data_IF_213225637060
#
_entry.id   IF_213225637060
#
_cell.length_a   1.000
_cell.length_b   1.000
_cell.length_c   1.000
_cell.angle_alpha   90.00
_cell.angle_beta   90.00
_cell.angle_gamma   90.00
#
_symmetry.space_group_name_H-M   'P 1'
#
loop_
_entity.id
_entity.type
_entity.pdbx_description
1 polymer ?
#
# COMPACT_ATOMS: atom_id res chain seq x y z
N UNK A 1 -14.89 -9.44 -1.55
CA UNK A 1 -16.37 -9.78 -2.15
C UNK A 1 -16.25 -9.96 -3.47
N UNK A 2 -16.17 -11.18 -3.65
CA UNK A 2 -16.31 -11.79 -5.41
C UNK A 2 -17.64 -10.79 -5.36
N UNK A 3 -17.72 -10.22 -6.59
CA UNK A 3 -18.85 -9.82 -7.51
C UNK A 3 -18.67 -9.92 -8.70
N UNK A 4 -19.86 -10.77 -9.43
CA UNK A 4 -20.14 -11.58 -10.49
C UNK A 4 -20.45 -10.22 -11.87
N UNK A 5 -19.63 -9.12 -12.49
CA UNK A 5 -20.56 -8.73 -13.47
C UNK A 5 -19.11 -8.55 -14.57
N UNK A 6 -19.16 -9.39 -15.33
CA UNK A 6 -18.13 -9.37 -16.52
C UNK A 6 -18.53 -10.32 -17.60
N UNK A 7 -19.69 -10.18 -17.90
CA UNK A 7 -20.48 -10.78 -19.46
C UNK A 7 -20.70 -10.23 -20.65
N UNK A 8 -20.69 -8.69 -20.57
CA UNK A 8 -20.84 -7.99 -21.57
C UNK A 8 -19.81 -7.69 -23.09
N UNK A 9 -18.80 -8.41 -22.37
CA UNK A 9 -17.65 -8.07 -23.84
C UNK A 9 -17.26 -8.59 -24.38
N UNK A 10 -17.37 -10.22 -24.55
CA UNK A 10 -17.10 -11.38 -25.33
C UNK A 10 -17.65 -11.94 -26.25
N UNK A 11 -17.26 -11.99 -27.31
CA UNK A 11 -17.80 -12.77 -28.40
C UNK A 11 -16.95 -14.07 -28.19
N UNK A 12 -17.36 -15.37 -29.03
CA UNK A 12 -16.97 -16.32 -29.25
C UNK A 12 -15.09 -16.73 -29.90
N UNK A 13 -14.38 -17.33 -28.76
CA UNK A 13 -13.19 -17.70 -29.70
C UNK A 13 -12.80 -19.10 -29.24
N UNK A 14 -12.25 -19.19 -30.86
CA UNK A 14 -11.71 -21.23 -31.27
C UNK A 14 -10.78 -21.23 -29.96
N UNK A 15 -10.61 -22.47 -29.79
CA UNK A 15 -9.30 -23.70 -29.82
C UNK A 15 -7.90 -23.64 -30.89
N UNK A 16 -7.00 -22.70 -30.25
CA UNK A 16 -5.85 -22.61 -31.53
C UNK A 16 -4.63 -22.85 -31.06
N UNK A 17 -3.86 -23.87 -32.18
CA UNK A 17 -2.53 -24.42 -31.78
C UNK A 17 -1.59 -23.26 -31.05
N UNK A 18 -0.62 -24.05 -30.29
CA UNK A 18 0.43 -23.20 -29.67
C UNK A 18 2.07 -23.03 -29.85
N UNK A 19 2.16 -23.03 -31.29
CA UNK A 19 3.99 -23.38 -31.66
C UNK A 19 4.49 -21.75 -31.54
N UNK A 20 5.70 -21.32 -31.62
CA UNK A 20 6.46 -20.35 -32.30
C UNK A 20 6.08 -19.40 -30.89
N UNK A 21 6.36 -19.27 -29.27
CA UNK A 21 6.43 -17.92 -28.46
C UNK A 21 7.64 -17.96 -28.10
N UNK A 22 8.32 -16.23 -27.72
CA UNK A 22 9.21 -16.48 -27.16
C UNK A 22 9.07 -15.44 -26.06
N UNK A 23 9.52 -15.53 -24.92
CA UNK A 23 9.54 -15.55 -23.63
C UNK A 23 10.62 -14.28 -22.93
N UNK A 24 10.15 -12.88 -23.02
CA UNK A 24 11.05 -12.84 -22.21
C UNK A 24 10.50 -11.95 -20.60
N UNK A 25 11.05 -12.35 -19.86
CA UNK A 25 11.07 -12.21 -18.20
C UNK A 25 11.06 -10.67 -17.71
N UNK A 26 11.86 -9.44 -18.91
CA UNK A 26 12.51 -8.36 -18.89
C UNK A 26 11.53 -7.46 -18.51
N UNK A 27 10.68 -6.67 -20.06
CA UNK A 27 9.98 -5.51 -19.88
C UNK A 27 9.27 -5.80 -20.79
N UNK A 28 7.53 -5.66 -20.66
CA UNK A 28 6.56 -4.26 -20.88
C UNK A 28 5.82 -4.50 -20.13
N UNK A 29 5.38 -5.15 -19.60
CA UNK A 29 3.79 -5.50 -19.25
C UNK A 29 2.94 -4.77 -17.48
N UNK A 30 2.57 -4.10 -17.64
CA UNK A 30 1.87 -3.44 -16.73
C UNK A 30 1.61 -4.16 -15.24
N UNK A 31 1.19 -5.27 -15.28
CA UNK A 31 1.03 -6.02 -14.09
C UNK A 31 1.88 -7.40 -14.08
N UNK A 32 2.90 -7.51 -13.93
CA UNK A 32 3.97 -8.13 -14.00
C UNK A 32 4.18 -8.00 -12.44
N UNK A 33 4.42 -9.25 -11.56
CA UNK A 33 4.90 -9.14 -10.27
C UNK A 33 3.16 -8.83 -9.13
N UNK A 34 1.83 -8.62 -9.88
CA UNK A 34 0.84 -8.38 -8.70
C UNK A 34 -0.20 -9.12 -9.32
N UNK A 35 -0.06 -10.26 -10.57
CA UNK A 35 -1.34 -11.08 -11.37
C UNK A 35 -0.43 -12.27 -10.38
N UNK A 36 -1.35 -13.11 -9.89
CA UNK A 36 -1.48 -14.51 -9.68
C UNK A 36 -3.01 -15.56 -10.53
N UNK A 37 -2.32 -16.41 -10.40
CA UNK A 37 -3.15 -17.94 -10.53
C UNK A 37 -4.40 -18.13 -9.55
N UNK A 38 -5.46 -18.17 -9.89
CA UNK A 38 -6.31 -18.83 -8.75
C UNK A 38 -6.45 -20.13 -8.47
N UNK A 39 -5.82 -20.78 -9.51
CA UNK A 39 -5.82 -22.43 -9.49
C UNK A 39 -5.02 -22.78 -8.58
N UNK A 40 -3.39 -22.53 -8.73
CA UNK A 40 -2.20 -23.08 -8.58
C UNK A 40 -1.66 -21.98 -7.11
N UNK A 41 -2.36 -20.68 -7.18
CA UNK A 41 -1.72 -19.15 -6.45
C UNK A 41 -0.11 -19.15 -6.75
N UNK A 42 -0.07 -19.69 -7.76
CA UNK A 42 1.51 -19.30 -8.48
C UNK A 42 1.75 -17.93 -9.38
N UNK A 43 2.42 -17.34 -9.26
CA UNK A 43 2.69 -16.05 -10.19
C UNK A 43 2.59 -16.38 -11.61
N UNK A 44 1.94 -15.13 -12.42
CA UNK A 44 1.58 -14.84 -13.61
C UNK A 44 3.01 -14.28 -14.35
N UNK A 45 3.13 -14.41 -15.49
CA UNK A 45 4.65 -13.62 -15.97
C UNK A 45 3.81 -13.31 -17.64
N UNK A 46 4.78 -12.44 -18.01
CA UNK A 46 4.46 -11.84 -19.19
C UNK A 46 4.83 -12.85 -20.16
N UNK A 47 4.24 -13.44 -21.20
CA UNK A 47 5.28 -14.16 -22.54
C UNK A 47 4.21 -13.55 -23.89
N UNK A 48 5.05 -13.72 -24.67
CA UNK A 48 4.61 -13.00 -26.16
C UNK A 48 4.59 -14.13 -27.28
N UNK A 49 3.65 -14.06 -28.60
CA UNK A 49 3.77 -15.06 -29.61
C UNK A 49 3.25 -14.40 -30.35
N UNK A 50 3.88 -14.53 -32.16
CA UNK A 50 3.48 -13.97 -33.23
C UNK A 50 2.33 -14.70 -33.75
N UNK A 51 1.16 -13.94 -34.08
CA UNK A 51 0.34 -14.59 -35.08
C UNK A 51 0.16 -13.55 -35.91
N UNK A 52 0.19 -14.21 -37.52
CA UNK A 52 0.01 -13.79 -39.08
C UNK A 52 0.58 -12.46 -39.04
N UNK A 53 2.11 -12.51 -38.44
CA UNK A 53 3.12 -11.15 -37.93
C UNK A 53 2.90 -10.42 -37.12
N UNK A 54 1.72 -10.11 -36.06
CA UNK A 54 1.31 -9.80 -35.62
C UNK A 54 1.40 -10.24 -33.61
N UNK A 55 2.37 -9.02 -32.94
CA UNK A 55 2.81 -9.90 -31.79
C UNK A 55 1.19 -9.89 -30.74
N UNK A 56 1.54 -11.02 -30.28
CA UNK A 56 0.13 -10.99 -29.41
C UNK A 56 0.61 -11.31 -27.42
N UNK A 57 0.70 -10.51 -26.85
CA UNK A 57 0.98 -10.62 -25.71
C UNK A 57 -0.24 -11.15 -24.50
N UNK A 58 0.34 -12.22 -23.73
CA UNK A 58 -0.29 -13.30 -23.03
C UNK A 58 0.32 -13.39 -21.85
N UNK A 59 -0.59 -13.15 -20.39
CA UNK A 59 -0.01 -13.67 -19.44
C UNK A 59 -0.17 -15.43 -19.26
N UNK A 60 0.62 -15.70 -18.36
CA UNK A 60 0.72 -17.20 -18.13
C UNK A 60 1.33 -17.46 -16.69
N UNK A 61 0.73 -18.56 -16.51
CA UNK A 61 0.96 -18.86 -15.09
C UNK A 61 2.23 -19.97 -15.63
N UNK A 62 3.09 -19.24 -13.98
CA UNK A 62 4.92 -20.19 -13.64
C UNK A 62 4.61 -21.79 -14.31
N UNK A 63 3.39 -22.32 -13.35
CA UNK A 63 3.56 -23.51 -12.77
C UNK A 63 2.75 -24.12 -14.55
N UNK A 64 2.34 -23.70 -15.45
CA UNK A 64 1.21 -24.24 -16.02
C UNK A 64 2.57 -24.34 -17.43
N UNK A 65 3.48 -23.27 -17.64
CA UNK A 65 4.64 -23.10 -18.21
C UNK A 65 5.77 -23.85 -18.39
N UNK A 66 6.37 -23.95 -17.00
CA UNK A 66 7.41 -24.91 -16.40
C UNK A 66 7.31 -26.10 -15.64
N UNK A 67 6.15 -26.30 -15.33
CA UNK A 67 5.66 -27.73 -15.17
C UNK A 67 4.81 -28.27 -15.23
N UNK A 68 4.11 -27.78 -15.87
CA UNK A 68 2.99 -28.20 -16.57
C UNK A 68 1.67 -28.98 -16.26
N UNK A 69 1.43 -28.62 -14.60
CA UNK A 69 1.07 -29.22 -13.62
C UNK A 69 -0.15 -27.84 -13.43
N UNK A 70 -0.80 -27.24 -13.89
CA UNK A 70 -1.73 -26.09 -14.15
C UNK A 70 -2.19 -26.42 -15.62
N UNK A 71 -3.46 -26.27 -15.12
CA UNK A 71 -4.03 -26.21 -16.24
C UNK A 71 -4.73 -24.64 -17.05
N UNK A 72 -4.42 -23.47 -16.14
CA UNK A 72 -4.99 -21.89 -16.13
C UNK A 72 -4.87 -21.62 -17.71
N UNK A 73 -5.33 -20.85 -18.21
CA UNK A 73 -5.20 -20.48 -19.68
C UNK A 73 -4.43 -19.32 -19.90
N UNK A 74 -4.25 -19.12 -20.96
CA UNK A 74 -3.20 -18.07 -21.42
C UNK A 74 -4.32 -16.74 -21.53
N UNK A 75 -3.68 -15.80 -21.01
CA UNK A 75 -4.14 -14.30 -20.69
C UNK A 75 -4.09 -13.68 -21.65
N UNK A 76 -5.08 -13.04 -22.55
CA UNK A 76 -4.36 -11.86 -23.73
C UNK A 76 -4.37 -10.51 -22.78
N UNK A 77 -2.84 -10.09 -22.56
CA UNK A 77 -2.11 -8.91 -21.83
C UNK A 77 -3.01 -7.72 -22.03
N UNK A 78 -3.68 -7.43 -23.07
CA UNK A 78 -4.34 -6.11 -23.21
C UNK A 78 -5.54 -6.04 -22.58
N UNK A 79 -6.50 -7.25 -22.85
CA UNK A 79 -7.54 -7.54 -22.04
C UNK A 79 -7.21 -7.36 -21.12
N UNK A 80 -6.63 -8.07 -20.07
CA UNK A 80 -6.38 -8.44 -18.79
C UNK A 80 -5.95 -6.71 -18.15
N UNK A 81 -5.24 -6.13 -19.12
CA UNK A 81 -4.74 -4.85 -18.82
C UNK A 81 -5.71 -3.77 -18.45
N UNK A 82 -6.61 -3.83 -19.52
CA UNK A 82 -7.73 -2.70 -20.12
C UNK A 82 -8.82 -3.14 -18.79
N UNK A 83 -8.93 -4.35 -18.43
CA UNK A 83 -10.00 -4.73 -17.68
C UNK A 83 -9.30 -4.41 -16.46
N UNK A 84 -8.44 -4.70 -15.47
CA UNK A 84 -8.00 -4.13 -14.40
C UNK A 84 -7.92 -2.55 -14.28
N UNK A 85 -7.91 -1.92 -15.57
CA UNK A 85 -7.67 -0.11 -15.55
C UNK A 85 -9.25 0.65 -15.57
N UNK A 86 -9.94 -0.29 -15.69
CA UNK A 86 -11.42 -0.11 -16.07
C UNK A 86 -11.83 -0.13 -15.05
N UNK A 87 -11.50 -1.21 -14.16
CA UNK A 87 -12.35 -1.88 -13.06
C UNK A 87 -12.04 -0.47 -11.77
N UNK A 88 -10.78 -0.55 -11.71
CA UNK A 88 -10.27 0.96 -11.10
C UNK A 88 -10.93 1.82 -11.11
N UNK A 89 -10.84 2.60 -12.64
CA UNK A 89 -11.91 3.60 -12.52
C UNK A 89 -12.95 3.68 -12.33
N UNK A 90 -14.05 2.42 -12.45
CA UNK A 90 -15.12 2.49 -11.95
C UNK A 90 -15.03 2.22 -10.52
N UNK A 91 -14.44 1.58 -9.81
CA UNK A 91 -14.26 1.58 -8.02
C UNK A 91 -14.10 2.94 -7.83
N UNK A 92 -12.99 3.27 -8.21
CA UNK A 92 -12.71 4.84 -7.36
C UNK A 92 -13.83 5.56 -7.94
N UNK A 93 -15.04 6.22 -9.10
CA UNK A 93 -15.53 6.46 -9.20
C UNK A 93 -17.14 6.39 -7.97
N UNK A 94 -17.08 4.90 -7.98
CA UNK A 94 -18.34 4.32 -6.92
C UNK A 94 -18.20 5.52 -5.93
N UNK A 95 -18.97 6.19 -5.49
CA UNK A 95 -19.24 6.95 -4.24
C UNK A 95 -18.74 5.79 -3.17
N UNK A 96 -19.76 5.15 -2.97
CA UNK A 96 -20.82 4.45 -2.15
C UNK A 96 -19.33 3.12 -1.80
N UNK A 97 -18.36 2.55 -2.42
CA UNK A 97 -17.74 1.64 -2.48
C UNK A 97 -16.77 2.67 -1.68
N UNK A 98 -15.95 3.41 -1.95
CA UNK A 98 -15.09 4.32 -1.47
C UNK A 98 -15.68 4.99 -0.18
N UNK A 99 -16.36 4.80 -0.08
CA UNK A 99 -17.18 5.75 1.82
C UNK A 99 -16.89 4.18 2.04
N UNK A 100 -17.40 3.02 2.13
CA UNK A 100 -17.31 1.81 3.01
C UNK A 100 -16.01 1.39 3.10
N UNK A 101 -15.04 1.29 2.10
CA UNK A 101 -13.38 1.21 1.90
C UNK A 101 -12.75 2.01 3.10
N UNK A 102 -13.16 3.22 2.99
CA UNK A 102 -12.62 4.02 3.82
C UNK A 102 -13.21 4.17 5.76
N UNK A 103 -14.48 3.42 5.75
CA UNK A 103 -14.81 3.52 6.58
C UNK A 103 -14.39 2.35 7.55
N UNK A 104 -14.30 1.19 7.46
CA UNK A 104 -13.36 0.02 7.58
C UNK A 104 -12.09 0.38 7.65
N UNK A 105 -10.89 0.88 6.51
CA UNK A 105 -10.17 1.61 6.76
C UNK A 105 -9.57 2.29 8.61
N UNK A 106 -10.83 3.29 8.75
CA UNK A 106 -10.48 3.66 9.41
C UNK A 106 -11.22 3.27 10.70
N UNK A 107 -12.20 1.95 10.79
CA UNK A 107 -12.23 1.00 12.14
C UNK A 107 -11.06 0.26 12.97
N UNK A 108 -10.20 -0.01 11.38
CA UNK A 108 -8.53 -0.69 11.44
C UNK A 108 -8.11 -0.10 12.62
N UNK A 109 -7.57 1.29 11.69
CA UNK A 109 -6.92 1.86 12.61
C UNK A 109 -7.04 3.21 13.97
N UNK A 110 -9.22 3.03 14.03
CA UNK A 110 -9.20 3.28 15.54
C UNK A 110 -9.08 2.23 16.45
N UNK A 111 -8.78 0.99 16.10
CA UNK A 111 -8.58 -0.04 16.85
C UNK A 111 -7.04 0.09 17.62
N UNK A 112 -6.45 0.02 16.25
CA UNK A 112 -4.06 0.02 16.30
C UNK A 112 -4.20 1.31 17.22
N UNK A 113 -4.46 2.49 16.85
CA UNK A 113 -4.11 3.61 17.24
C UNK A 113 -4.24 3.39 19.18
N UNK A 114 -5.59 3.64 19.74
CA UNK A 114 -5.50 3.11 20.95
C UNK A 114 -4.03 2.49 21.97
N UNK A 115 -3.76 1.45 21.36
CA UNK A 115 -2.78 0.52 21.60
C UNK A 115 -1.25 1.48 21.61
N UNK A 116 -0.96 1.88 20.39
CA UNK A 116 0.13 2.75 20.22
C UNK A 116 0.27 4.27 20.96
N UNK A 117 -0.95 4.86 21.42
CA UNK A 117 -1.29 6.07 22.26
C UNK A 117 -0.59 5.27 23.25
N UNK A 118 -1.04 4.55 24.22
CA UNK A 118 -0.43 3.81 25.38
C UNK A 118 0.93 3.11 25.29
N UNK A 119 1.63 2.47 24.22
CA UNK A 119 2.95 3.00 24.31
C UNK A 119 3.39 4.00 24.39
N UNK A 120 3.40 4.84 23.93
CA UNK A 120 4.00 6.16 23.38
C UNK A 120 4.06 6.68 25.24
N UNK A 121 2.77 6.83 25.61
CA UNK A 121 2.14 7.28 26.68
C UNK A 121 3.29 6.88 27.59
N UNK A 122 3.16 5.07 28.39
CA UNK A 122 3.99 4.19 28.71
C UNK A 122 5.64 4.88 28.94
N UNK A 123 6.26 5.52 27.57
CA UNK A 123 7.85 5.65 26.91
C UNK A 123 8.46 6.72 27.60
N UNK A 124 6.95 8.27 27.29
CA UNK A 124 7.44 9.08 27.80
C UNK A 124 7.14 9.40 29.85
N UNK A 125 6.60 8.31 30.06
CA UNK A 125 6.16 8.40 31.63
C UNK A 125 7.50 7.84 32.28
N UNK A 126 8.29 6.39 31.47
CA UNK A 126 9.51 6.17 31.82
C UNK A 126 10.48 7.01 31.52
N UNK A 127 10.48 7.76 30.31
CA UNK A 127 11.74 9.11 30.30
C UNK A 127 11.57 10.15 31.24
N UNK A 128 10.19 10.68 31.63
CA UNK A 128 10.41 11.91 32.70
C UNK A 128 10.51 11.20 34.39
N UNK A 129 10.41 9.85 34.59
CA UNK A 129 11.19 8.94 35.52
C UNK A 129 12.49 9.71 35.26
N UNK A 130 13.09 9.01 34.64
CA UNK A 130 14.37 8.58 34.65
C UNK A 130 15.16 10.91 34.88
N UNK A 131 14.38 10.84 33.89
CA UNK A 131 15.12 12.88 34.02
C UNK A 131 14.54 13.04 35.41
N UNK A 132 14.08 13.01 36.57
CA UNK A 132 13.25 13.09 37.77
C UNK A 132 14.64 12.78 38.39
N UNK A 133 15.06 11.69 38.21
CA UNK A 133 16.09 10.36 39.02
C UNK A 133 17.52 11.28 38.15
N UNK A 134 17.71 11.77 37.12
CA UNK A 134 19.14 11.98 36.87
C UNK A 134 18.91 14.02 37.56
N UNK A 135 18.17 14.59 37.58
CA UNK A 135 17.73 15.73 38.64
C UNK A 135 18.43 15.05 40.58
N UNK A 136 17.67 14.56 41.28
CA UNK A 136 17.74 14.12 42.37
C UNK A 136 19.41 13.89 42.36
N UNK A 137 19.65 13.22 41.65
CA UNK A 137 21.68 12.87 41.42
C UNK A 137 22.43 13.83 41.39
N UNK A 138 22.10 15.34 40.24
CA UNK A 138 22.45 16.74 40.38
C UNK A 138 22.37 16.96 41.84
N UNK A 139 21.57 17.14 42.12
CA UNK A 139 20.93 17.55 43.47
C UNK A 139 22.23 17.27 45.06
N UNK A 140 22.04 16.02 44.90
CA UNK A 140 22.58 15.49 45.19
C UNK A 140 24.16 15.27 46.02
N UNK A 141 24.52 15.62 44.55
CA UNK A 141 26.29 16.04 44.49
C UNK A 141 26.76 17.56 45.07
N UNK A 142 25.61 18.30 44.17
CA UNK A 142 25.35 19.63 44.51
C UNK A 142 25.61 19.83 46.13
N UNK A 143 24.75 19.13 46.73
CA UNK A 143 24.54 18.98 48.30
C UNK A 143 26.23 18.69 49.25
N UNK A 144 27.06 17.67 48.38
CA UNK A 144 28.03 16.62 49.14
C UNK A 144 27.87 15.37 49.44
N UNK A 145 26.54 15.01 49.34
CA UNK A 145 26.12 13.68 50.42
C UNK A 145 26.39 12.50 49.33
N UNK A 146 26.88 12.98 47.99
CA UNK A 146 26.97 11.73 47.19
C UNK A 146 28.55 11.91 46.46
N UNK A 147 29.02 10.55 46.45
CA UNK A 147 30.43 10.64 45.80
C UNK A 147 30.73 10.89 44.56
N UNK A 148 31.75 11.29 43.94
CA UNK A 148 31.45 11.90 42.61
C UNK A 148 31.86 10.30 41.62
N UNK A 149 32.39 10.02 41.96
CA UNK A 149 32.44 8.29 41.01
C UNK A 149 31.19 7.49 40.98
N UNK A 150 30.34 7.65 42.01
CA UNK A 150 29.09 7.09 42.20
C UNK A 150 27.99 7.66 41.30
N UNK A 151 28.12 9.00 41.54
CA UNK A 151 27.14 9.82 41.09
C UNK A 151 27.21 9.69 38.97
N UNK A 152 28.62 10.05 38.91
CA UNK A 152 29.18 9.44 37.21
C UNK A 152 28.63 8.41 36.86
N UNK A 153 28.56 7.43 37.35
CA UNK A 153 28.08 5.95 36.92
C UNK A 153 26.60 6.34 36.61
N UNK A 154 25.82 6.80 37.81
CA UNK A 154 24.40 6.89 37.37
C UNK A 154 24.08 7.40 36.83
N UNK A 155 24.75 8.55 36.59
CA UNK A 155 24.37 9.65 35.26
C UNK A 155 24.37 9.66 34.43
N UNK A 156 25.20 8.20 33.62
CA UNK A 156 26.03 7.71 32.74
C UNK A 156 24.78 6.31 32.16
N UNK A 157 24.47 5.89 33.15
CA UNK A 157 23.58 4.76 32.91
C UNK A 157 22.25 5.76 32.90
N UNK A 158 21.69 6.59 33.38
CA UNK A 158 20.33 6.79 33.06
C UNK A 158 20.38 7.84 31.93
N UNK A 159 21.13 8.49 31.46
CA UNK A 159 21.40 9.38 29.70
C UNK A 159 21.36 8.13 28.59
N UNK A 160 21.89 6.72 29.12
CA UNK A 160 22.33 6.03 28.44
C UNK A 160 20.74 5.29 28.06
N UNK A 161 20.10 5.35 29.11
CA UNK A 161 18.49 4.68 29.22
C UNK A 161 17.52 5.75 28.36
N UNK A 162 17.73 7.16 29.05
CA UNK A 162 16.88 8.23 27.78
C UNK A 162 16.90 8.09 26.14
N UNK A 163 18.14 8.13 26.07
CA UNK A 163 18.74 7.40 24.64
C UNK A 163 18.05 6.62 24.18
N UNK A 164 17.87 5.79 24.81
CA UNK A 164 17.45 4.40 24.49
C UNK A 164 15.58 4.61 24.35
N UNK A 165 15.37 5.20 25.27
CA UNK A 165 13.40 5.73 25.30
C UNK A 165 13.04 6.50 24.42
N UNK A 166 14.26 7.52 24.01
CA UNK A 166 13.89 8.61 22.89
C UNK A 166 13.86 7.87 21.39
N UNK A 167 14.92 6.73 21.55
CA UNK A 167 15.19 6.16 20.40
C UNK A 167 13.12 4.92 19.80
N UNK A 168 12.96 4.44 21.24
CA UNK A 168 11.55 3.72 21.45
C UNK A 168 10.37 4.99 20.73
N UNK A 169 10.67 6.06 21.32
CA UNK A 169 9.29 7.06 21.33
C UNK A 169 9.36 7.27 20.01
N UNK A 170 10.68 7.69 19.11
CA UNK A 170 10.48 8.17 17.60
C UNK A 170 10.02 6.95 16.83
N UNK A 171 10.34 5.50 17.04
CA UNK A 171 9.70 4.47 16.69
C UNK A 171 8.43 4.56 16.49
N UNK A 172 7.63 4.59 17.76
CA UNK A 172 6.21 4.56 17.57
C UNK A 172 5.74 5.68 17.29
N UNK A 173 6.44 6.84 17.40
CA UNK A 173 5.96 8.26 16.61
C UNK A 173 5.50 7.90 14.83
N UNK A 174 6.80 7.55 14.48
CA UNK A 174 7.03 7.61 13.04
C UNK A 174 5.99 6.03 12.60
N UNK A 175 5.08 4.85 13.60
CA UNK A 175 4.60 4.28 13.09
C UNK A 175 3.31 4.59 13.22
N UNK A 176 2.90 5.62 14.18
CA UNK A 176 1.77 6.54 14.66
C UNK A 176 1.13 7.01 12.81
N UNK A 177 2.17 7.95 12.92
CA UNK A 177 2.19 8.81 11.97
C UNK A 177 1.95 8.06 9.71
N UNK A 178 2.52 7.08 10.25
CA UNK A 178 2.24 6.01 9.27
C UNK A 178 0.35 5.47 9.08
N UNK A 179 -0.37 5.42 10.63
CA UNK A 179 -0.93 5.01 10.86
C UNK A 179 -2.19 6.29 10.71
N UNK A 180 -1.82 7.52 10.04
CA UNK A 180 -2.46 8.95 10.30
C UNK A 180 -3.16 8.61 8.40
N UNK A 181 -4.62 7.96 8.19
CA UNK A 181 -4.79 8.04 7.02
C UNK A 181 -6.05 9.87 6.69
N UNK A 182 -5.76 10.29 5.69
CA UNK A 182 -6.07 12.01 5.85
C UNK A 182 -8.19 11.49 5.44
N UNK A 183 -9.07 12.51 5.85
CA UNK A 183 -10.21 12.54 5.37
C UNK A 183 -10.27 12.76 3.90
N UNK A 184 -10.95 12.00 3.62
CA UNK A 184 -11.53 11.93 2.28
C UNK A 184 -12.79 12.51 1.76
N UNK A 185 -12.55 13.82 1.10
CA UNK A 185 -13.41 14.39 0.45
C UNK A 185 -13.46 13.97 -1.11
N UNK A 186 -14.25 14.32 -1.67
CA UNK A 186 -14.91 13.96 -2.92
C UNK A 186 -13.71 14.22 -3.87
N UNK A 187 -12.86 15.74 -3.79
CA UNK A 187 -12.00 16.17 -4.86
C UNK A 187 -11.29 15.97 -4.97
N UNK A 188 -10.46 14.82 -3.94
CA UNK A 188 -9.43 13.74 -3.66
C UNK A 188 -9.49 12.56 -4.55
N UNK A 189 -10.60 12.38 -4.30
CA UNK A 189 -11.36 11.16 -5.03
C UNK A 189 -11.15 11.41 -6.79
N UNK A 190 -12.06 12.37 -6.89
CA UNK A 190 -12.05 12.76 -8.48
C UNK A 190 -10.42 13.06 -8.78
N UNK A 191 -9.36 13.98 -8.05
CA UNK A 191 -7.85 13.83 -8.55
C UNK A 191 -7.29 12.90 -8.94
N UNK A 192 -7.67 11.65 -8.19
CA UNK A 192 -6.83 10.18 -8.33
C UNK A 192 -7.12 9.84 -9.81
N UNK A 193 -8.70 9.74 -9.84
CA UNK A 193 -8.73 8.88 -11.56
C UNK A 193 -7.95 9.75 -12.74
N UNK A 194 -8.66 11.45 -12.29
CA UNK A 194 -8.18 12.10 -13.24
C UNK A 194 -6.39 11.59 -13.53
N UNK A 195 -5.85 11.71 -12.10
CA UNK A 195 -4.58 11.43 -12.40
C UNK A 195 -3.51 9.71 -12.75
N UNK A 196 -4.70 9.29 -12.47
CA UNK A 196 -4.65 8.09 -13.34
C UNK A 196 -4.75 7.65 -15.14
N UNK A 197 -5.66 8.09 -15.31
CA UNK A 197 -5.97 8.58 -17.17
C UNK A 197 -5.00 8.98 -17.63
N UNK A 198 -4.81 10.10 -16.67
CA UNK A 198 -3.15 10.91 -17.21
C UNK A 198 -1.75 9.93 -17.43
N UNK A 199 -1.54 9.59 -16.05
CA UNK A 199 -0.30 8.54 -16.24
C UNK A 199 -0.22 7.29 -17.39
N UNK A 200 -2.01 6.77 -17.19
CA UNK A 200 -2.03 5.86 -18.04
C UNK A 200 -1.89 5.84 -19.21
N UNK A 201 -2.41 7.18 -20.16
CA UNK A 201 -2.44 7.78 -21.52
C UNK A 201 -0.71 8.36 -21.85
N UNK A 202 0.06 8.93 -21.09
CA UNK A 202 1.36 9.81 -21.34
C UNK A 202 2.65 9.03 -21.03
N UNK A 203 2.32 8.53 -19.66
CA UNK A 203 3.95 8.00 -19.02
C UNK A 203 4.68 6.53 -19.50
N UNK A 204 5.37 6.37 -19.33
CA UNK A 204 6.22 6.06 -19.22
C UNK A 204 5.86 4.23 -18.71
N UNK A 205 6.46 3.04 -19.27
CA UNK A 205 5.39 1.95 -18.98
C UNK A 205 6.21 1.40 -17.26
N UNK A 206 7.87 1.83 -16.78
CA UNK A 206 8.12 1.95 -15.40
C UNK A 206 6.72 2.71 -14.64
N UNK A 207 6.58 4.31 -15.04
CA UNK A 207 6.01 4.79 -13.62
C UNK A 207 4.10 4.30 -14.13
N UNK A 208 3.77 3.81 -14.79
CA UNK A 208 2.67 2.98 -14.99
C UNK A 208 2.21 1.75 -14.07
N UNK A 209 3.71 1.25 -14.21
CA UNK A 209 3.60 0.14 -13.01
C UNK A 209 4.22 0.50 -11.99
N UNK A 210 4.67 2.06 -11.58
CA UNK A 210 4.49 1.94 -10.12
C UNK A 210 3.34 2.35 -9.55
N UNK A 211 2.43 3.03 -10.90
CA UNK A 211 1.18 3.34 -9.95
C UNK A 211 -0.09 2.21 -9.77
N UNK A 212 0.36 1.48 -11.05
CA UNK A 212 -0.98 0.07 -10.70
C UNK A 212 -0.22 -0.60 -9.21
N UNK A 213 1.03 -1.21 -9.42
CA UNK A 213 1.47 -1.86 -7.99
C UNK A 213 1.00 -1.18 -6.27
N UNK A 214 1.44 0.46 -6.71
CA UNK A 214 0.41 1.42 -5.62
C UNK A 214 -1.11 1.23 -5.46
N UNK A 215 -1.45 0.92 -6.13
CA UNK A 215 -3.24 1.03 -6.46
C UNK A 215 -3.79 -0.54 -6.26
N UNK A 216 -2.86 -1.72 -6.88
CA UNK A 216 -3.15 -2.97 -6.96
C UNK A 216 -2.56 -3.65 -6.33
N UNK A 217 -3.00 -4.33 -4.98
CA UNK A 217 -2.18 -5.61 -4.54
C UNK A 217 -2.04 -6.72 -5.07
N UNK A 218 -3.00 -6.65 -5.61
CA UNK A 218 -2.94 -8.50 -6.19
C UNK A 218 -4.17 -8.80 -7.27
N UNK A 219 -4.12 -9.09 -8.25
CA UNK A 219 -4.86 -9.51 -9.63
C UNK A 219 -4.91 -11.25 -9.35
N UNK A 220 -5.93 -11.68 -9.03
CA UNK A 220 -5.89 -13.32 -9.26
C UNK A 220 -6.69 -13.20 -10.31
N UNK A 221 -6.44 -14.18 -11.16
CA UNK A 221 -7.11 -14.62 -12.66
C UNK A 221 -8.03 -16.27 -12.02
N UNK A 222 -9.02 -16.30 -12.64
CA UNK A 222 -10.39 -17.04 -12.12
C UNK A 222 -9.85 -18.07 -13.96
N UNK A 223 -9.97 -17.49 -14.90
CA UNK A 223 -10.21 -17.60 -15.85
C UNK A 223 -9.95 -16.78 -17.05
N UNK A 224 -10.16 -16.73 -18.72
CA UNK A 224 -9.56 -16.22 -19.51
C UNK A 224 -11.00 -14.50 -19.67
N UNK A 225 -12.09 -14.40 -18.55
CA UNK A 225 -12.62 -13.64 -18.48
C UNK A 225 -13.11 -13.12 -17.31
N UNK A 226 -13.03 -14.16 -15.94
CA UNK A 226 -12.99 -13.79 -14.94
C UNK A 226 -11.34 -13.78 -13.85
N UNK A 227 -11.81 -12.38 -13.40
CA UNK A 227 -10.70 -11.48 -12.86
C UNK A 227 -11.34 -11.24 -10.97
N UNK A 228 -10.25 -11.19 -9.96
CA UNK A 228 -10.52 -10.63 -9.22
C UNK A 228 -9.21 -9.66 -8.65
N UNK A 229 -9.83 -8.54 -8.25
CA UNK A 229 -8.69 -7.64 -7.88
C UNK A 229 -8.89 -7.13 -6.50
N UNK A 230 -7.69 -7.12 -5.60
CA UNK A 230 -7.18 -6.36 -4.81
C UNK A 230 -6.47 -5.27 -4.58
N UNK A 231 -7.10 -4.17 -4.09
CA UNK A 231 -7.52 -3.00 -4.36
C UNK A 231 -6.04 -2.73 -2.88
N UNK A 232 -5.11 -1.72 -3.09
CA UNK A 232 -4.18 -1.02 -2.06
C UNK A 232 -5.00 -0.07 -1.90
N UNK A 233 -5.35 0.21 -0.37
CA UNK A 233 -5.90 1.89 0.18
C UNK A 233 -4.35 2.90 -0.16
N UNK A 234 -4.48 3.49 -0.47
CA UNK A 234 -3.19 4.70 -1.09
C UNK A 234 -3.28 5.34 0.80
N UNK A 235 -1.72 5.10 0.92
CA UNK A 235 -1.36 5.77 1.99
C UNK A 235 -1.01 7.36 2.29
N UNK A 236 -1.71 8.15 2.74
CA UNK A 236 -0.80 9.43 2.75
C UNK A 236 0.34 10.17 2.09
N UNK A 237 0.89 9.45 2.27
CA UNK A 237 2.92 9.77 1.94
C UNK A 237 2.88 9.06 0.61
N UNK A 238 1.87 7.90 0.33
CA UNK A 238 1.72 7.62 -0.94
C UNK A 238 1.02 8.58 -1.98
N UNK A 239 0.65 9.31 -1.51
CA UNK A 239 -0.37 10.92 -2.27
C UNK A 239 0.53 12.19 -2.37
N UNK A 240 1.02 12.16 -1.43
CA UNK A 240 2.32 13.38 -1.18
C UNK A 240 3.45 13.02 -2.45
N UNK A 241 3.51 11.51 -2.37
CA UNK A 241 4.69 11.61 -3.64
C UNK A 241 3.85 11.66 -4.67
N UNK A 242 2.88 11.64 -5.18
CA UNK A 242 2.21 11.95 -6.50
C UNK A 242 2.21 13.57 -6.42
N UNK A 243 1.47 14.19 -5.24
CA UNK A 243 1.72 15.55 -5.26
C UNK A 243 3.07 16.58 -5.82
N UNK A 244 4.43 15.27 -5.75
CA UNK A 244 5.37 15.87 -6.44
C UNK A 244 5.69 15.66 -7.99
N UNK A 245 4.52 15.20 -8.80
CA UNK A 245 4.05 15.24 -10.06
C UNK A 245 3.17 16.63 -10.50
N UNK A 246 2.48 17.27 -9.44
CA UNK A 246 1.40 18.03 -9.62
C UNK A 246 1.93 19.53 -9.23
N UNK A 247 1.46 20.74 -9.49
CA UNK A 247 1.83 22.17 -8.94
C UNK A 247 1.13 22.30 -7.33
N UNK A 248 1.50 22.31 -6.63
CA UNK A 248 1.28 22.61 -5.19
C UNK A 248 -0.28 23.13 -4.57
N UNK A 249 -1.05 22.59 -4.23
CA UNK A 249 -2.16 22.73 -3.80
C UNK A 249 -2.18 22.98 -2.32
N UNK A 250 -2.01 24.51 -1.77
CA UNK A 250 -1.00 24.01 -0.06
C UNK A 250 -2.66 24.32 0.89
N UNK A 251 -2.69 23.60 1.51
CA UNK A 251 -4.27 23.19 2.30
C UNK A 251 -4.06 22.22 3.30
N UNK A 252 -3.53 22.29 4.60
CA UNK A 252 -3.64 21.51 5.28
C UNK A 252 -4.62 21.09 6.16
N UNK A 253 -5.12 20.05 6.52
CA UNK A 253 -6.54 19.86 7.14
C UNK A 253 -6.14 18.75 8.86
N UNK A 254 -6.81 18.95 10.00
CA UNK A 254 -6.34 18.41 10.81
C UNK A 254 -8.05 17.42 11.00
N UNK A 255 -7.74 16.35 11.54
CA UNK A 255 -8.30 15.21 12.15
C UNK A 255 -9.58 15.91 12.66
N UNK A 256 -11.05 15.79 12.43
CA UNK A 256 -12.03 15.90 13.24
C UNK A 256 -11.72 15.75 14.21
N UNK A 257 -12.00 16.51 15.39
CA UNK A 257 -12.38 16.52 17.24
C UNK A 257 -13.89 16.08 17.39
N UNK A 258 -13.77 14.64 18.25
CA UNK A 258 -15.09 14.06 18.30
C UNK A 258 -16.38 15.09 18.71
N UNK A 259 -17.08 14.85 17.66
CA UNK A 259 -18.71 15.26 17.93
C UNK A 259 -18.86 14.15 19.55
N UNK A 260 -19.21 15.20 20.59
CA UNK A 260 -19.95 14.69 21.62
C UNK A 260 -21.48 14.76 21.51
N UNK A 261 -22.43 13.56 21.68
CA UNK A 261 -23.70 13.64 21.62
C UNK A 261 -24.08 14.79 23.11
N UNK A 262 -24.63 15.91 23.09
CA UNK A 262 -25.40 16.91 24.72
C UNK A 262 -25.81 17.55 24.15
N UNK A 263 -27.09 17.94 23.68
CA UNK A 263 -28.73 18.48 24.42
C UNK A 263 -29.99 18.49 24.12
#
# INVERSE_FOLDING_TARGET
MSLHWLSQFWGPVHHEDLKGRQWHNGDERLLTGIVKCSRCNNHMFGGGGYKNGVHVPYYVCSKRYNDQDCEQDYVRADLLESAVIEDIKAKFRDEQFMARVWAEANKRLCAEKPNLEKEIAKVEAEAAKAQTALDRYFEAFEAGTLQAELCNQKVRDLRARLEELEAEKRELEARRDRLDLPAIDRDMLASLVENLERVMAEAPNPQKKDLLRRLVKRVLVHDRRTIEVWYGLPNSRGIEDWNNWLPKSNKGYRCAENIHPGD
#
